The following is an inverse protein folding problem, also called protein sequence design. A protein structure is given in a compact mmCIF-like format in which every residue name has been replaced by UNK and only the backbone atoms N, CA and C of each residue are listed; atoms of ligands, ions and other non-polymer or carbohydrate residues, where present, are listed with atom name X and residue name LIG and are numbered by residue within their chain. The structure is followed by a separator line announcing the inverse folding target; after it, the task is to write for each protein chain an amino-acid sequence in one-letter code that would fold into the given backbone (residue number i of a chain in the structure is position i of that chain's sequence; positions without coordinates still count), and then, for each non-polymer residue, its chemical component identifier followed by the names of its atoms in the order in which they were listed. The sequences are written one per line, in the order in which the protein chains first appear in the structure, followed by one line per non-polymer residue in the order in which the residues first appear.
data_IF_476345549652
#
_entry.id   IF_476345549652
#
_cell.length_a   1.000
_cell.length_b   1.000
_cell.length_c   1.000
_cell.angle_alpha   90.00
_cell.angle_beta   90.00
_cell.angle_gamma   90.00
#
_symmetry.space_group_name_H-M   'P 1'
#
loop_
_entity.id
_entity.type
_entity.pdbx_description
1 polymer ?
#
# COMPACT_ATOMS: atom_id res chain seq x y z
N UNK A 1 33.42 -17.79 25.83
CA UNK A 1 33.67 -17.35 24.03
C UNK A 1 32.68 -16.53 23.77
N UNK A 2 32.92 -15.04 24.66
CA UNK A 2 33.39 -14.14 23.51
C UNK A 2 32.94 -13.89 22.06
N UNK A 3 32.18 -13.16 21.84
CA UNK A 3 31.86 -11.91 20.31
C UNK A 3 31.15 -12.65 19.70
N UNK A 4 30.13 -12.24 19.17
CA UNK A 4 30.29 -11.15 18.43
C UNK A 4 28.59 -10.21 18.82
N UNK A 5 28.33 -9.29 18.92
CA UNK A 5 26.83 -8.50 18.67
C UNK A 5 27.15 -6.97 19.43
N UNK A 6 27.98 -6.06 18.76
CA UNK A 6 27.49 -4.77 19.06
C UNK A 6 28.29 -4.13 17.80
N UNK A 7 27.73 -3.78 17.26
CA UNK A 7 28.09 -2.99 15.59
C UNK A 7 26.91 -3.22 14.40
N UNK A 8 25.90 -2.52 14.78
CA UNK A 8 25.11 -2.07 14.07
C UNK A 8 24.13 -0.74 14.71
N UNK A 9 24.57 -0.13 15.34
CA UNK A 9 24.16 1.50 16.19
C UNK A 9 25.57 2.78 15.93
N UNK A 10 26.31 2.40 15.59
CA UNK A 10 27.08 3.88 15.25
C UNK A 10 27.51 3.90 14.39
N UNK A 11 26.98 2.82 13.05
CA UNK A 11 27.77 2.99 11.57
C UNK A 11 26.66 4.32 10.69
N UNK A 12 25.68 4.68 10.97
CA UNK A 12 24.93 5.77 10.77
C UNK A 12 25.10 7.11 10.91
N UNK A 13 25.80 7.04 12.53
CA UNK A 13 25.98 8.58 12.94
C UNK A 13 27.14 8.66 11.83
N UNK A 14 28.46 8.29 12.05
CA UNK A 14 29.86 8.72 11.73
C UNK A 14 29.88 8.92 9.87
N UNK A 15 28.56 8.52 9.41
CA UNK A 15 28.59 9.14 7.94
C UNK A 15 27.65 10.00 8.20
N UNK A 16 26.82 10.32 8.86
CA UNK A 16 26.47 11.71 8.77
C UNK A 16 27.32 13.05 9.41
N UNK A 17 28.27 12.63 10.04
CA UNK A 17 28.98 13.68 10.47
C UNK A 17 30.31 13.87 9.81
N UNK A 18 31.01 12.89 9.07
CA UNK A 18 31.81 12.73 7.72
C UNK A 18 30.75 13.88 7.22
N UNK A 19 29.60 13.67 6.52
CA UNK A 19 29.25 14.21 5.42
C UNK A 19 28.62 15.67 5.79
N UNK A 20 28.78 15.95 6.97
CA UNK A 20 28.43 17.04 7.46
C UNK A 20 30.10 18.50 7.35
N UNK A 21 30.50 17.51 7.87
CA UNK A 21 32.31 17.87 8.27
C UNK A 21 32.48 18.14 6.63
N UNK A 22 32.57 17.26 5.16
CA UNK A 22 32.96 17.89 4.14
C UNK A 22 31.82 18.14 2.99
N UNK A 23 30.59 18.56 3.82
CA UNK A 23 29.77 19.91 3.46
C UNK A 23 29.76 21.10 3.69
N UNK A 24 30.90 21.54 4.85
CA UNK A 24 31.16 22.79 5.48
C UNK A 24 32.52 23.19 4.89
N UNK A 25 33.57 22.53 4.16
CA UNK A 25 34.54 22.68 3.61
C UNK A 25 34.32 22.54 1.54
N UNK A 26 33.27 21.75 1.74
CA UNK A 26 32.58 21.64 0.22
C UNK A 26 31.93 22.74 -0.32
N UNK A 27 31.40 23.85 0.46
CA UNK A 27 30.06 24.51 0.74
C UNK A 27 30.14 25.64 -0.38
N UNK A 28 31.57 26.48 -1.35
CA UNK A 28 31.31 27.19 -1.81
C UNK A 28 30.81 26.33 -3.45
N UNK A 29 32.29 25.59 -3.65
CA UNK A 29 31.93 24.39 -4.88
C UNK A 29 30.94 23.94 -4.91
N UNK A 30 30.38 23.23 -3.85
CA UNK A 30 28.54 22.68 -3.86
C UNK A 30 27.47 23.95 -4.10
N UNK A 31 27.82 25.35 -3.83
CA UNK A 31 27.05 26.01 -4.40
C UNK A 31 26.84 26.12 -5.83
N UNK A 32 27.58 26.61 -6.30
CA UNK A 32 27.72 26.54 -7.87
C UNK A 32 27.66 25.13 -8.67
N UNK A 33 27.92 24.21 -8.15
CA UNK A 33 27.15 23.10 -8.74
C UNK A 33 25.89 22.30 -8.47
N UNK A 34 25.47 22.50 -7.51
CA UNK A 34 24.04 21.95 -6.86
C UNK A 34 23.04 23.23 -6.87
N UNK A 35 23.03 24.34 -7.52
CA UNK A 35 22.11 25.54 -7.52
C UNK A 35 20.93 25.13 -6.84
N UNK A 36 20.20 24.04 -7.40
CA UNK A 36 18.90 23.35 -7.77
C UNK A 36 18.76 22.20 -6.78
N UNK A 37 19.92 21.66 -5.94
CA UNK A 37 19.67 20.46 -4.92
C UNK A 37 19.86 21.05 -3.85
N UNK A 38 20.46 22.46 -3.30
CA UNK A 38 20.15 22.49 -2.27
C UNK A 38 19.05 23.23 -2.15
N UNK A 39 17.98 24.34 -3.34
CA UNK A 39 16.71 24.50 -2.59
C UNK A 39 16.09 23.34 -2.22
N UNK A 40 16.28 22.45 -3.27
CA UNK A 40 15.44 21.12 -2.88
C UNK A 40 15.61 21.01 -1.46
N UNK A 41 16.05 20.99 -0.78
CA UNK A 41 17.01 20.37 0.24
C UNK A 41 16.08 20.70 1.24
N UNK A 42 16.63 22.06 0.95
CA UNK A 42 15.73 23.32 1.46
C UNK A 42 13.97 23.45 1.93
N UNK A 43 13.43 23.00 0.78
CA UNK A 43 12.00 22.57 0.29
C UNK A 43 11.47 21.82 1.11
N UNK A 44 12.28 20.74 1.50
CA UNK A 44 12.04 19.44 1.82
C UNK A 44 12.23 19.65 3.77
N UNK A 45 12.95 20.20 4.32
CA UNK A 45 13.15 20.43 5.30
C UNK A 45 11.60 21.92 6.02
N UNK A 46 11.56 22.34 5.49
CA UNK A 46 10.48 23.19 5.67
C UNK A 46 9.18 22.88 5.79
N UNK A 47 8.47 21.96 4.40
CA UNK A 47 7.54 20.77 4.40
C UNK A 47 7.53 19.90 5.32
N UNK A 48 8.92 19.51 5.80
CA UNK A 48 8.74 18.42 7.14
C UNK A 48 8.19 19.19 8.52
N UNK A 49 8.78 20.40 8.47
CA UNK A 49 8.64 21.56 10.04
C UNK A 49 6.57 21.58 9.77
N UNK A 50 6.38 21.79 8.62
CA UNK A 50 5.13 21.85 8.39
C UNK A 50 3.88 21.00 9.17
N UNK A 51 4.35 19.61 8.27
CA UNK A 51 3.57 18.54 8.37
C UNK A 51 3.80 18.25 10.22
N UNK A 52 5.05 18.68 10.86
CA UNK A 52 5.36 18.72 12.26
C UNK A 52 3.98 19.03 12.76
N UNK A 53 3.83 20.54 12.16
CA UNK A 53 3.14 21.83 13.02
C UNK A 53 1.37 21.38 13.05
N UNK A 54 1.45 20.20 11.54
CA UNK A 54 0.00 20.15 11.34
C UNK A 54 -0.46 18.78 12.37
N UNK A 55 0.36 18.04 12.56
CA UNK A 55 0.19 17.11 13.60
C UNK A 55 0.07 17.73 14.87
N UNK A 56 0.48 18.30 15.13
CA UNK A 56 0.37 19.42 16.33
C UNK A 56 -0.95 20.39 16.83
N UNK A 57 -1.12 20.91 15.47
CA UNK A 57 -2.24 21.34 15.12
C UNK A 57 -3.82 21.00 15.38
N UNK A 58 -3.45 19.57 14.48
CA UNK A 58 -4.75 17.99 14.35
C UNK A 58 -4.47 17.59 14.80
N UNK A 59 -4.36 17.31 16.48
CA UNK A 59 -3.84 15.93 17.01
C UNK A 59 -4.77 14.93 16.69
N UNK A 60 -4.45 13.34 16.30
CA UNK A 60 -5.19 12.66 15.97
C UNK A 60 -4.39 11.40 16.16
N UNK A 61 -5.55 10.33 17.14
CA UNK A 61 -5.36 9.15 17.67
C UNK A 61 -5.55 8.11 17.18
N UNK A 62 -4.35 7.32 16.05
CA UNK A 62 -5.16 6.19 15.22
C UNK A 62 -5.81 5.10 16.53
N UNK A 63 -6.01 4.41 15.69
CA UNK A 63 -6.77 3.01 16.26
C UNK A 63 -5.61 1.57 16.49
N UNK A 64 -5.77 1.01 17.75
CA UNK A 64 -5.30 0.40 18.11
C UNK A 64 -4.45 -0.83 16.59
N UNK A 65 -3.41 -0.98 16.63
CA UNK A 65 -3.54 -2.17 16.00
C UNK A 65 -3.76 -3.94 15.29
N UNK A 66 -4.60 -3.63 14.29
CA UNK A 66 -5.37 -4.85 14.05
C UNK A 66 -7.12 -4.26 13.90
N UNK A 67 -6.95 -3.36 14.36
CA UNK A 67 -8.49 -2.47 13.85
C UNK A 67 -8.34 -1.37 13.20
N UNK A 68 -9.78 -1.65 12.64
CA UNK A 68 -10.33 -0.65 11.72
C UNK A 68 -10.85 0.48 11.92
N UNK A 69 -10.25 1.82 11.38
CA UNK A 69 -10.75 3.11 11.66
C UNK A 69 -12.49 3.57 11.11
N UNK A 70 -13.49 3.26 11.94
CA UNK A 70 -14.56 3.35 11.77
C UNK A 70 -14.72 4.97 10.60
N UNK A 71 -15.18 4.89 9.33
CA UNK A 71 -14.94 6.38 8.78
C UNK A 71 -16.64 7.22 8.84
N UNK A 72 -16.57 8.05 9.43
CA UNK A 72 -18.36 8.72 8.78
C UNK A 72 -17.36 9.21 6.94
N UNK A 73 -18.73 9.73 6.34
CA UNK A 73 -18.74 10.23 5.31
C UNK A 73 -17.83 11.46 5.06
N UNK A 74 -18.26 12.35 5.92
CA UNK A 74 -17.72 13.57 5.81
C UNK A 74 -15.92 13.41 5.76
N UNK A 75 -15.38 12.32 7.21
CA UNK A 75 -13.50 12.57 6.98
C UNK A 75 -13.40 11.47 5.63
N UNK A 76 -13.91 10.76 5.29
CA UNK A 76 -13.24 10.33 3.65
C UNK A 76 -13.51 11.45 2.83
N UNK A 77 -14.67 12.41 2.94
CA UNK A 77 -14.80 13.13 1.33
C UNK A 77 -13.38 14.46 2.17
N UNK A 78 -12.97 14.71 3.15
CA UNK A 78 -11.82 15.67 3.21
C UNK A 78 -10.87 14.49 2.75
N UNK A 79 -10.35 13.53 3.28
CA UNK A 79 -9.41 12.61 2.83
C UNK A 79 -9.44 12.56 1.25
N UNK A 80 -10.11 12.29 0.43
CA UNK A 80 -10.45 12.13 -1.06
C UNK A 80 -9.78 13.57 -1.23
N UNK A 81 -10.38 14.69 -0.49
CA UNK A 81 -10.57 15.92 -1.01
C UNK A 81 -8.57 16.03 -0.88
N UNK A 82 -7.77 16.01 -0.28
CA UNK A 82 -5.99 15.89 0.10
C UNK A 82 -5.75 15.21 -0.97
N UNK A 83 -6.12 13.51 -1.88
CA UNK A 83 -5.74 13.07 -2.66
C UNK A 83 -5.87 13.60 -3.89
N UNK A 84 -7.19 14.37 -3.80
CA UNK A 84 -7.15 14.82 -5.32
C UNK A 84 -6.51 16.28 -5.24
N UNK A 85 -6.06 16.96 -4.60
CA UNK A 85 -5.44 18.44 -4.32
C UNK A 85 -3.59 17.83 -4.81
N UNK A 86 -3.55 16.89 -4.42
CA UNK A 86 -1.85 16.20 -5.31
C UNK A 86 -2.14 15.28 -6.02
N UNK A 87 -2.98 14.89 -6.94
CA UNK A 87 -3.13 14.71 -8.04
C UNK A 87 -2.35 15.09 -9.32
N UNK A 88 -3.00 16.51 -9.44
CA UNK A 88 -2.42 17.33 -10.94
C UNK A 88 -0.56 17.46 -10.66
N UNK A 89 0.10 17.79 -9.73
CA UNK A 89 1.33 17.35 -9.66
C UNK A 89 2.13 16.19 -9.60
N UNK A 90 1.32 14.71 -9.23
CA UNK A 90 1.60 13.48 -9.44
C UNK A 90 1.56 13.02 -10.43
N UNK A 91 0.60 13.43 -11.61
CA UNK A 91 0.82 13.57 -12.85
C UNK A 91 1.15 13.92 -13.54
N UNK A 92 1.72 15.33 -13.22
CA UNK A 92 3.16 16.02 -14.18
C UNK A 92 4.48 15.34 -13.55
N UNK A 93 4.64 14.21 -12.35
CA UNK A 93 6.15 13.59 -12.25
C UNK A 93 5.83 12.60 -12.93
N UNK A 94 4.45 11.95 -13.11
CA UNK A 94 4.13 10.85 -14.09
C UNK A 94 4.91 11.20 -15.43
N UNK A 95 4.17 11.72 -16.23
CA UNK A 95 4.95 12.56 -17.34
C UNK A 95 6.25 12.89 -17.63
N UNK A 96 7.07 13.63 -16.60
CA UNK A 96 8.24 14.02 -16.84
C UNK A 96 9.18 12.97 -16.50
N UNK A 97 8.67 11.88 -15.50
CA UNK A 97 9.48 10.54 -15.36
C UNK A 97 9.56 9.96 -17.03
N UNK A 98 8.63 9.75 -17.64
CA UNK A 98 8.07 8.97 -18.41
C UNK A 98 9.15 9.77 -19.63
N UNK A 99 9.12 11.65 -19.79
CA UNK A 99 10.22 11.81 -21.14
C UNK A 99 11.56 11.88 -21.07
N UNK A 100 11.89 11.49 -19.21
CA UNK A 100 13.25 11.85 -18.89
C UNK A 100 13.99 10.18 -19.17
N UNK A 101 12.79 8.96 -18.93
CA UNK A 101 13.30 7.39 -19.44
C UNK A 101 13.48 7.65 -21.10
N UNK A 102 12.20 7.95 -22.28
CA UNK A 102 12.63 8.12 -23.13
C UNK A 102 13.47 8.43 -23.81
N UNK A 103 14.06 9.70 -22.81
CA UNK A 103 15.35 10.56 -23.16
C UNK A 103 16.66 9.86 -22.77
N UNK A 104 16.49 9.05 -22.02
CA UNK A 104 18.14 8.17 -21.55
C UNK A 104 18.33 6.91 -21.38
N UNK A 105 16.99 5.98 -21.77
CA UNK A 105 16.79 4.60 -22.04
C UNK A 105 16.37 4.16 -23.66
N UNK A 106 16.49 5.32 -24.90
CA UNK A 106 16.43 4.62 -25.86
C UNK A 106 17.38 3.74 -26.80
N UNK A 107 17.05 2.62 -27.21
CA UNK A 107 17.38 1.33 -27.59
C UNK A 107 18.96 1.37 -28.12
N UNK A 108 19.62 1.18 -27.34
CA UNK A 108 21.55 1.23 -27.35
C UNK A 108 22.26 1.81 -25.79
N UNK A 109 21.49 2.63 -25.68
CA UNK A 109 22.03 3.50 -24.52
C UNK A 109 23.23 2.45 -23.57
N UNK A 110 23.94 2.64 -23.38
CA UNK A 110 25.14 2.19 -22.15
C UNK A 110 24.46 2.79 -21.25
N UNK A 111 25.15 2.65 -19.99
CA UNK A 111 24.79 2.79 -18.92
C UNK A 111 24.88 3.88 -18.45
N UNK A 112 23.35 4.55 -18.05
CA UNK A 112 23.56 6.16 -18.06
C UNK A 112 24.73 6.59 -17.17
N UNK A 113 25.23 7.28 -17.49
CA UNK A 113 26.49 8.30 -17.00
C UNK A 113 26.02 9.20 -16.33
N UNK A 114 26.92 9.14 -14.94
CA UNK A 114 27.02 9.63 -13.87
C UNK A 114 26.33 10.83 -13.88
N UNK A 115 26.25 11.81 -14.51
CA UNK A 115 25.60 13.32 -14.83
C UNK A 115 24.08 12.72 -15.49
N UNK A 116 23.54 11.84 -16.27
CA UNK A 116 22.43 11.03 -16.33
C UNK A 116 21.77 10.84 -14.61
N UNK A 117 22.45 9.90 -13.79
CA UNK A 117 22.24 9.96 -12.55
C UNK A 117 21.36 10.55 -11.60
N UNK A 118 22.67 12.29 -11.69
CA UNK A 118 22.38 13.40 -10.93
C UNK A 118 20.98 14.32 -11.74
N UNK A 119 20.97 13.96 -12.93
CA UNK A 119 19.88 14.64 -13.10
C UNK A 119 18.70 14.14 -13.08
N UNK A 120 18.39 12.88 -13.27
CA UNK A 120 17.23 11.89 -12.67
C UNK A 120 16.74 11.90 -11.41
N UNK A 121 17.63 12.56 -9.93
CA UNK A 121 17.62 12.34 -8.67
C UNK A 121 17.15 13.73 -8.69
N UNK A 122 17.90 15.16 -9.91
CA UNK A 122 17.51 16.43 -9.13
C UNK A 122 15.99 16.32 -9.98
N UNK A 123 15.55 15.98 -10.90
CA UNK A 123 14.11 15.90 -11.12
C UNK A 123 13.41 14.80 -10.48
N UNK A 124 13.66 13.85 -9.97
CA UNK A 124 12.69 12.87 -9.01
C UNK A 124 12.41 14.21 -7.44
N UNK A 125 13.86 15.01 -7.13
CA UNK A 125 13.58 15.52 -5.74
C UNK A 125 12.39 16.83 -5.98
N UNK A 126 12.88 17.19 -7.17
CA UNK A 126 12.25 18.43 -8.01
C UNK A 126 10.47 18.12 -7.79
N UNK A 127 10.48 17.47 -8.26
CA UNK A 127 8.53 16.45 -8.46
C UNK A 127 7.95 16.52 -6.89
N UNK A 128 9.07 15.55 -6.23
CA UNK A 128 8.91 14.84 -5.25
C UNK A 128 8.15 16.14 -4.19
N UNK A 129 8.83 17.40 -3.84
CA UNK A 129 8.73 18.25 -3.52
C UNK A 129 7.27 18.91 -3.86
N UNK A 130 6.86 19.12 -5.26
CA UNK A 130 5.67 19.63 -5.48
C UNK A 130 4.56 18.54 -5.28
N UNK A 131 4.61 17.50 -5.34
CA UNK A 131 3.88 16.29 -4.73
C UNK A 131 3.52 16.73 -3.15
N UNK A 132 4.51 16.67 -2.43
CA UNK A 132 4.68 16.98 -1.18
C UNK A 132 3.97 17.88 -0.87
N UNK A 133 3.89 19.24 -1.39
CA UNK A 133 3.75 20.69 -1.40
C UNK A 133 2.13 20.67 -1.69
N UNK A 134 1.51 20.04 -2.67
CA UNK A 134 0.16 19.89 -2.77
C UNK A 134 -0.26 19.08 -1.71
N UNK A 135 0.10 18.30 -1.16
CA UNK A 135 -0.54 17.44 -0.01
C UNK A 135 -0.52 18.02 0.81
N UNK A 136 0.66 18.68 1.51
CA UNK A 136 0.62 19.75 2.76
C UNK A 136 -0.62 20.89 2.51
N UNK A 137 -0.87 21.60 1.43
CA UNK A 137 -1.66 22.37 1.21
C UNK A 137 -3.45 21.68 1.10
N UNK A 138 -3.58 20.59 0.67
CA UNK A 138 -4.47 19.59 0.90
C UNK A 138 -5.05 19.81 2.20
N UNK A 139 -4.00 18.75 3.36
CA UNK A 139 -4.15 18.65 4.69
C UNK A 139 -4.50 20.11 5.77
N UNK A 140 -3.80 21.00 5.19
CA UNK A 140 -4.12 22.54 5.65
C UNK A 140 -5.72 22.99 5.35
N UNK A 141 -6.12 22.72 4.27
CA UNK A 141 -7.38 22.78 3.53
C UNK A 141 -8.45 22.16 4.27
N UNK A 142 -8.43 21.00 4.61
CA UNK A 142 -9.16 19.86 5.30
C UNK A 142 -8.96 19.79 6.82
N UNK A 143 -7.85 20.62 7.25
CA UNK A 143 -8.10 20.17 8.67
C UNK A 143 -7.44 19.71 9.08
N UNK A 144 -6.88 17.99 8.34
CA UNK A 144 -6.33 17.24 8.38
C UNK A 144 -4.68 17.01 8.75
N UNK A 145 -4.16 16.09 10.05
CA UNK A 145 -3.01 15.64 10.24
C UNK A 145 -2.49 14.67 9.42
N UNK A 146 -1.13 14.62 9.18
CA UNK A 146 -0.56 13.93 8.41
C UNK A 146 -0.92 12.00 9.34
N UNK A 147 -0.88 12.19 10.35
CA UNK A 147 -1.59 10.89 11.01
C UNK A 147 -2.94 10.65 11.07
N UNK A 148 -3.58 11.34 10.57
CA UNK A 148 -5.26 11.25 10.46
C UNK A 148 -5.16 10.59 9.09
N UNK A 149 -4.48 11.45 7.89
CA UNK A 149 -4.56 11.23 6.87
C UNK A 149 -3.81 9.46 6.33
N UNK A 150 -2.58 9.38 7.24
CA UNK A 150 -2.41 7.92 6.83
C UNK A 150 -3.12 6.67 7.67
N UNK A 151 -3.87 6.41 8.92
CA UNK A 151 -4.26 6.38 9.48
C UNK A 151 -5.92 5.62 8.18
N UNK A 152 -6.92 6.82 7.63
CA UNK A 152 -7.36 6.63 6.55
C UNK A 152 -6.85 5.83 5.23
N UNK A 153 -5.80 6.32 5.23
CA UNK A 153 -5.37 5.47 4.06
C UNK A 153 -5.21 3.75 4.16
N UNK A 154 -4.68 3.47 5.79
CA UNK A 154 -4.73 2.14 5.57
C UNK A 154 -5.73 1.34 6.13
N UNK A 155 -6.93 2.27 6.52
CA UNK A 155 -7.88 1.75 6.90
C UNK A 155 -8.73 1.35 5.51
N UNK A 156 -8.64 2.28 4.23
CA UNK A 156 -9.01 2.41 2.81
C UNK A 156 -8.88 1.04 2.39
N UNK A 157 -7.26 0.52 2.67
CA UNK A 157 -7.14 -0.55 2.17
C UNK A 157 -7.50 -1.64 2.96
N UNK A 158 -7.38 -1.64 4.40
CA UNK A 158 -7.53 -2.89 5.15
C UNK A 158 -9.58 -2.84 4.65
N UNK A 159 -10.11 -2.32 4.56
CA UNK A 159 -11.06 -2.63 4.22
C UNK A 159 -11.94 -2.92 2.90
N UNK A 160 -11.08 -2.67 1.88
CA UNK A 160 -10.41 -3.51 0.43
C UNK A 160 -10.51 -4.40 0.50
N UNK A 161 -9.75 -4.90 1.04
CA UNK A 161 -8.95 -6.20 1.44
C UNK A 161 -10.07 -7.55 2.08
N UNK A 162 -10.59 -6.79 3.30
CA UNK A 162 -11.37 -7.49 3.87
C UNK A 162 -12.64 -7.89 3.19
N UNK A 163 -13.50 -6.48 2.04
CA UNK A 163 -14.18 -7.38 0.96
C UNK A 163 -13.93 -7.81 0.24
N UNK A 164 -12.85 -8.37 -0.06
CA UNK A 164 -12.53 -8.96 -1.01
C UNK A 164 -12.04 -10.70 -0.52
N UNK A 165 -11.63 -10.47 1.03
CA UNK A 165 -11.31 -11.89 1.27
C UNK A 165 -12.89 -12.55 2.00
N UNK A 166 -13.99 -11.87 2.04
CA UNK A 166 -14.76 -11.78 2.11
C UNK A 166 -15.99 -12.26 0.97
N UNK A 167 -16.09 -12.28 -0.07
CA UNK A 167 -16.10 -12.01 -1.01
C UNK A 167 -15.89 -13.84 -1.44
N UNK A 168 -14.21 -13.79 -1.71
CA UNK A 168 -13.61 -15.00 -1.95
C UNK A 168 -14.27 -16.05 -0.69
N UNK A 169 -14.51 -15.79 0.24
CA UNK A 169 -15.21 -16.89 1.33
C UNK A 169 -16.67 -17.17 0.64
N UNK A 170 -17.47 -15.90 0.36
CA UNK A 170 -18.72 -16.44 0.11
C UNK A 170 -18.69 -17.06 -1.44
N UNK A 171 -17.52 -17.27 -1.82
CA UNK A 171 -17.51 -17.66 -3.51
C UNK A 171 -17.31 -19.04 -3.39
N UNK A 172 -16.31 -19.01 -2.32
CA UNK A 172 -15.80 -20.83 -1.74
C UNK A 172 -16.89 -21.44 -1.26
N UNK A 173 -17.88 -20.67 -0.49
CA UNK A 173 -19.15 -21.33 0.28
C UNK A 173 -20.05 -21.84 -0.82
N UNK A 174 -20.02 -20.88 -1.78
CA UNK A 174 -20.79 -21.44 -2.81
C UNK A 174 -20.54 -22.59 -3.77
N UNK A 175 -19.19 -22.58 -4.28
CA UNK A 175 -18.31 -23.64 -4.73
C UNK A 175 -18.87 -24.78 -3.89
N UNK A 176 -18.72 -24.95 -2.89
CA UNK A 176 -18.81 -26.27 -2.20
C UNK A 176 -20.33 -26.51 -2.46
N UNK A 177 -21.20 -25.70 -1.66
CA UNK A 177 -22.32 -26.31 -1.89
C UNK A 177 -22.85 -26.45 -3.50
N UNK A 178 -22.62 -26.19 -4.38
CA UNK A 178 -22.28 -26.78 -5.77
C UNK A 178 -21.90 -27.84 -6.09
N UNK A 179 -20.73 -28.27 -5.42
CA UNK A 179 -20.22 -29.52 -5.50
C UNK A 179 -20.54 -30.66 -4.75
N UNK A 180 -21.52 -30.47 -3.67
CA UNK A 180 -22.12 -30.95 -2.53
C UNK A 180 -23.33 -31.46 -3.56
N UNK A 181 -23.75 -30.25 -4.19
CA UNK A 181 -24.68 -31.06 -5.15
C UNK A 181 -24.56 -31.68 -6.11
N UNK A 182 -23.88 -31.41 -6.93
CA UNK A 182 -23.22 -32.50 -7.78
C UNK A 182 -22.64 -34.03 -7.33
N UNK A 183 -22.43 -33.90 -5.74
CA UNK A 183 -22.31 -35.06 -5.35
C UNK A 183 -23.25 -35.88 -4.99
N UNK A 184 -24.18 -35.29 -4.96
CA UNK A 184 -25.91 -36.00 -4.49
C UNK A 184 -26.45 -36.60 -5.47
N UNK A 185 -26.20 -35.49 -6.81
CA UNK A 185 -26.62 -36.31 -8.04
C UNK A 185 -26.02 -37.02 -8.30
N UNK A 186 -24.31 -37.01 -8.29
CA UNK A 186 -23.83 -38.73 -8.70
C UNK A 186 -24.11 -39.72 -7.89
N UNK A 187 -24.69 -39.84 -6.95
CA UNK A 187 -25.13 -40.69 -5.83
C UNK A 187 -26.18 -41.15 -5.74
N UNK A 188 -27.41 -40.35 -6.30
CA UNK A 188 -28.61 -40.68 -7.01
C UNK A 188 -28.26 -42.00 -8.30
N UNK A 189 -27.21 -41.32 -9.14
CA UNK A 189 -27.25 -41.99 -10.13
C UNK A 189 -26.80 -43.45 -10.12
N UNK A 190 -25.86 -43.18 -8.99
CA UNK A 190 -25.30 -44.51 -8.67
C UNK A 190 -26.06 -45.28 -8.34
N UNK A 191 -27.41 -45.14 -7.66
CA UNK A 191 -28.38 -46.07 -7.02
C UNK A 191 -29.02 -46.29 -8.05
N UNK A 192 -29.35 -46.07 -9.01
CA UNK A 192 -29.86 -46.54 -10.61
C UNK A 192 -29.71 -48.27 -10.78
N UNK A 193 -30.12 -49.17 -10.75
CA UNK A 193 -30.03 -50.44 -11.70
C UNK A 193 -30.00 -50.20 -12.90
N UNK A 194 -29.83 -49.49 -13.61
CA UNK A 194 -30.22 -49.18 -15.39
C UNK A 194 -28.78 -48.85 -15.80
N UNK A 195 -27.75 -48.70 -15.06
CA UNK A 195 -26.20 -48.33 -15.58
C UNK A 195 -25.37 -49.67 -15.71
N UNK A 196 -24.74 -49.51 -16.96
CA UNK A 196 -23.54 -50.22 -17.38
C UNK A 196 -22.44 -50.37 -16.28
N UNK A 197 -21.37 -51.25 -16.50
CA UNK A 197 -20.19 -51.04 -15.19
C UNK A 197 -19.36 -50.37 -15.49
N UNK A 198 -19.38 -49.91 -17.03
CA UNK A 198 -18.53 -48.98 -17.42
C UNK A 198 -18.95 -47.32 -17.12
N UNK A 199 -19.83 -47.10 -17.23
CA UNK A 199 -20.89 -45.74 -16.79
C UNK A 199 -20.38 -45.92 -14.90
N UNK A 200 -21.19 -46.93 -14.37
CA UNK A 200 -20.79 -47.00 -12.79
C UNK A 200 -19.44 -46.86 -12.48
N UNK A 201 -18.27 -47.14 -13.21
CA UNK A 201 -16.92 -46.97 -12.51
C UNK A 201 -16.38 -45.55 -12.98
N UNK A 202 -17.12 -44.96 -13.74
CA UNK A 202 -16.89 -43.18 -14.32
C UNK A 202 -17.61 -42.36 -13.20
N UNK A 203 -18.75 -42.52 -12.49
CA UNK A 203 -19.58 -42.24 -12.01
C UNK A 203 -18.70 -42.47 -10.54
N UNK A 204 -18.34 -43.52 -10.09
CA UNK A 204 -17.66 -43.94 -8.48
C UNK A 204 -16.19 -42.97 -8.58
N UNK A 205 -15.50 -43.14 -9.90
CA UNK A 205 -14.58 -42.19 -10.03
C UNK A 205 -15.08 -40.64 -9.91
N UNK A 206 -15.63 -40.08 -10.49
CA UNK A 206 -16.02 -38.90 -10.31
C UNK A 206 -16.61 -38.56 -8.94
N UNK A 207 -17.24 -39.11 -8.26
CA UNK A 207 -17.80 -39.31 -7.00
C UNK A 207 -16.76 -39.45 -5.77
N UNK A 208 -15.53 -40.06 -5.84
CA UNK A 208 -14.47 -39.99 -4.94
C UNK A 208 -13.61 -38.59 -5.43
N UNK A 209 -13.42 -38.11 -6.66
CA UNK A 209 -12.37 -36.83 -7.01
C UNK A 209 -13.77 -35.83 -6.56
N UNK A 210 -14.74 -35.55 -6.19
CA UNK A 210 -16.07 -34.35 -5.95
C UNK A 210 -15.57 -34.49 -4.35
N UNK A 211 -15.63 -35.56 -3.56
CA UNK A 211 -15.79 -35.69 -1.75
C UNK A 211 -14.24 -35.56 -1.53
N UNK A 212 -12.82 -36.12 -2.55
CA UNK A 212 -12.18 -35.73 -2.08
C UNK A 212 -11.36 -34.28 -2.34
N UNK A 213 -11.98 -33.44 -3.17
CA UNK A 213 -12.14 -31.72 -3.08
C UNK A 213 -12.73 -31.07 -2.07
N UNK A 214 -14.08 -31.43 -1.97
CA UNK A 214 -14.75 -31.04 -0.75
C UNK A 214 -13.71 -31.66 0.36
N UNK A 215 -13.32 -32.64 0.60
CA UNK A 215 -12.69 -32.74 2.24
C UNK A 215 -11.54 -31.55 2.34
N UNK A 216 -10.63 -31.71 0.62
CA UNK A 216 -9.19 -30.75 0.89
C UNK A 216 -9.77 -29.47 1.07
N UNK A 217 -10.92 -28.86 0.92
CA UNK A 217 -11.48 -27.01 1.22
C UNK A 217 -11.59 -27.09 2.82
N UNK A 218 -12.35 -28.32 2.89
CA UNK A 218 -12.65 -28.25 4.54
C UNK A 218 -11.42 -28.48 5.75
N UNK A 219 -10.51 -29.36 5.15
CA UNK A 219 -9.38 -29.23 6.31
C UNK A 219 -8.34 -28.06 5.99
N UNK A 220 -8.00 -27.24 4.36
CA UNK A 220 -7.51 -26.27 4.71
C UNK A 220 -7.99 -24.65 4.95
N UNK A 221 -9.29 -24.98 5.43
CA UNK A 221 -9.92 -23.91 6.34
C UNK A 221 -9.83 -23.55 7.66
N UNK A 222 -8.90 -24.60 8.09
CA UNK A 222 -8.94 -24.92 9.62
C UNK A 222 -7.80 -23.74 10.78
N UNK A 223 -7.23 -23.80 9.78
CA UNK A 223 -5.54 -22.86 10.14
C UNK A 223 -5.59 -21.24 9.39
N UNK A 224 -6.66 -20.50 9.20
CA UNK A 224 -7.05 -19.27 9.29
C UNK A 224 -6.93 -18.33 10.25
N UNK A 225 -5.65 -17.54 9.98
CA UNK A 225 -4.85 -16.32 11.46
C UNK A 225 -6.14 -15.99 11.37
N UNK A 226 -6.46 -15.17 12.94
CA UNK A 226 -7.18 -14.45 13.62
C UNK A 226 -7.79 -13.43 12.99
N UNK A 227 -8.53 -13.54 12.14
CA UNK A 227 -9.00 -12.39 11.42
C UNK A 227 -9.39 -11.15 12.23
N UNK A 228 -9.58 -10.17 11.36
CA UNK A 228 -10.26 -8.64 12.47
C UNK A 228 -11.72 -9.11 13.46
N UNK A 229 -11.46 -8.64 14.23
CA UNK A 229 -12.12 -8.23 15.45
C UNK A 229 -13.28 -8.03 14.72
N UNK A 230 -14.44 -8.79 15.39
CA UNK A 230 -16.14 -8.93 15.39
C UNK A 230 -16.38 -6.73 14.97
N UNK A 231 -15.68 -6.00 16.02
CA UNK A 231 -16.06 -4.87 15.88
C UNK A 231 -14.99 -4.12 14.13
N UNK A 232 -14.05 -4.42 14.59
CA UNK A 232 -13.15 -4.16 12.96
C UNK A 232 -14.05 -4.69 11.88
N UNK A 233 -14.52 -5.58 11.64
CA UNK A 233 -15.37 -6.22 10.84
C UNK A 233 -16.83 -5.21 10.32
N UNK A 234 -17.35 -4.73 11.13
CA UNK A 234 -18.66 -4.12 11.01
C UNK A 234 -17.63 -2.47 10.48
N UNK A 235 -16.82 -2.26 10.80
CA UNK A 235 -16.12 -0.62 10.58
C UNK A 235 -15.80 -1.40 8.93
N UNK A 236 -14.95 -1.74 9.04
CA UNK A 236 -14.86 -2.20 7.84
C UNK A 236 -16.39 -2.46 6.26
N UNK A 237 -16.78 -3.17 6.44
CA UNK A 237 -18.16 -3.46 6.26
C UNK A 237 -18.71 -1.99 5.86
N UNK A 238 -19.15 -1.26 7.02
CA UNK A 238 -19.72 0.35 7.21
C UNK A 238 -19.02 1.11 6.01
N UNK A 239 -17.51 0.77 6.05
CA UNK A 239 -16.08 1.87 5.24
C UNK A 239 -16.14 1.32 3.73
N UNK A 240 -16.93 0.26 3.22
CA UNK A 240 -16.73 -0.52 2.14
C UNK A 240 -18.21 -0.20 1.31
N UNK A 241 -19.31 -0.10 2.04
CA UNK A 241 -20.39 0.89 1.73
C UNK A 241 -19.90 2.12 1.05
N UNK A 242 -19.35 3.04 2.20
CA UNK A 242 -19.00 4.50 1.76
C UNK A 242 -18.12 4.31 0.86
N UNK A 243 -16.72 3.50 0.78
CA UNK A 243 -16.46 3.21 -0.79
C UNK A 243 -16.78 3.07 -1.68
N UNK A 244 -17.62 2.48 -1.53
CA UNK A 244 -18.32 1.92 -3.13
C UNK A 244 -19.59 3.11 -3.95
N UNK A 245 -19.99 3.74 -2.30
CA UNK A 245 -20.97 4.78 -2.68
C UNK A 245 -19.97 6.11 -3.24
N UNK A 246 -18.44 6.21 -3.34
CA UNK A 246 -17.92 7.37 -3.79
C UNK A 246 -16.77 6.51 -4.76
N UNK A 247 -17.44 5.78 -5.12
CA UNK A 247 -16.50 4.65 -6.36
C UNK A 247 -15.21 5.22 -7.24
N UNK A 248 -15.64 6.58 -8.04
CA UNK A 248 -15.40 7.03 -9.12
C UNK A 248 -14.38 8.16 -8.16
N UNK A 249 -14.86 8.75 -7.31
CA UNK A 249 -13.18 9.20 -6.58
C UNK A 249 -12.30 8.10 -6.08
N UNK A 250 -12.32 7.44 -5.27
CA UNK A 250 -12.03 5.88 -4.71
C UNK A 250 -10.69 5.54 -6.09
N UNK A 251 -11.22 5.13 -7.25
CA UNK A 251 -10.86 4.84 -8.40
C UNK A 251 -9.01 5.51 -9.06
N UNK A 252 -9.81 7.16 -8.91
CA UNK A 252 -9.15 8.17 -9.07
C UNK A 252 -7.44 7.51 -8.51
N UNK A 253 -8.01 7.31 -7.01
CA UNK A 253 -7.20 8.19 -6.09
C UNK A 253 -6.14 6.37 -5.91
N UNK A 254 -6.72 5.43 -6.35
CA UNK A 254 -5.86 3.93 -5.71
C UNK A 254 -4.78 3.81 -6.34
N UNK A 255 -3.97 4.65 -6.16
CA UNK A 255 -2.51 4.18 -6.35
C UNK A 255 -1.49 4.43 -5.78
N UNK A 256 -0.43 3.39 -5.68
CA UNK A 256 0.69 2.77 -4.28
C UNK A 256 1.78 3.84 -4.82
N UNK A 257 2.01 3.97 -5.88
CA UNK A 257 3.09 4.44 -6.12
C UNK A 257 3.27 6.02 -5.86
N UNK A 258 1.76 6.79 -5.75
CA UNK A 258 1.60 8.27 -4.94
C UNK A 258 1.59 7.74 -3.49
N UNK A 259 1.28 6.75 -3.27
CA UNK A 259 1.17 6.54 -1.59
C UNK A 259 2.61 6.52 -1.06
N UNK A 260 3.28 6.01 -1.61
CA UNK A 260 4.89 6.03 -1.78
C UNK A 260 5.53 7.31 -1.36
N UNK A 261 4.90 8.54 -2.29
CA UNK A 261 5.64 10.30 -2.13
C UNK A 261 5.13 10.56 -0.88
N UNK A 262 3.97 10.17 -0.53
CA UNK A 262 3.27 11.00 0.29
C UNK A 262 3.17 10.39 2.20
N UNK A 263 3.49 9.37 2.01
CA UNK A 263 3.91 8.61 3.38
C UNK A 263 5.01 8.41 3.69
N UNK A 264 5.94 8.37 2.67
CA UNK A 264 7.30 7.90 2.53
C UNK A 264 8.17 8.96 3.60
N UNK A 265 7.48 10.32 3.53
CA UNK A 265 8.00 11.60 4.56
C UNK A 265 7.78 11.50 5.84
N UNK A 266 7.02 10.99 6.14
CA UNK A 266 5.97 10.66 7.70
C UNK A 266 6.86 9.98 8.59
N UNK A 267 7.21 8.87 8.16
CA UNK A 267 7.65 7.74 8.70
C UNK A 267 8.34 6.48 8.87
N UNK A 268 9.75 6.52 7.82
CA UNK A 268 10.56 5.88 7.32
C UNK A 268 11.95 5.63 9.13
N UNK A 269 11.34 5.92 10.12
CA UNK A 269 11.76 5.63 11.41
C UNK A 269 11.15 4.70 12.56
N UNK A 270 9.84 4.16 11.85
CA UNK A 270 8.44 3.97 12.65
C UNK A 270 8.16 2.41 12.31
N UNK A 271 8.26 2.04 10.64
CA UNK A 271 8.20 1.08 9.97
C UNK A 271 9.15 -0.31 9.80
N UNK A 272 10.30 -0.18 9.81
CA UNK A 272 11.21 -1.51 10.13
C UNK A 272 11.38 -2.33 10.91
N UNK A 273 10.26 -2.13 11.82
CA UNK A 273 9.88 -3.05 12.97
C UNK A 273 9.06 -3.89 12.31
N UNK A 274 8.90 -4.72 11.70
CA UNK A 274 7.49 -5.79 11.24
C UNK A 274 7.85 -6.67 9.71
N UNK A 275 9.17 -6.95 9.52
CA UNK A 275 9.91 -7.54 8.39
C UNK A 275 11.00 -8.63 9.02
N UNK A 276 10.30 -9.43 10.41
CA UNK A 276 11.32 -10.60 10.80
C UNK A 276 10.49 -11.63 10.77
N UNK A 277 9.49 -12.62 9.72
CA UNK A 277 10.14 -14.14 9.88
C UNK A 277 10.98 -14.76 8.29
#
# INVERSE_FOLDING_TARGET
MKKVLIGLGIGCGVFILAGIGLMLAGGIWAKNKLGGSFEAVQAMQEQEQELAALNASNPFTPPPEGQVLPLDEQRLLAYLSVREAAMPAFKDFEVKSKEFEEKHNGDGAEEPGFNAAMDAAGLFMGLMADVRKAYIAGLKAQGMSPAEFQSITTTVYASMVADSTDQLRAMAAQGKTMMATQLAEVDKRLASDSLSDAERAQLEESRTQLQETLDSIEQGSADEEPGLSEASKKAAAANVELLKKHKDRVELMANVAFDGFVLGGAGAEGQSAGLED
#
